data_IF_355419790087
#
_entry.id   IF_355419790087
#
_cell.length_a   1.000
_cell.length_b   1.000
_cell.length_c   1.000
_cell.angle_alpha   90.00
_cell.angle_beta   90.00
_cell.angle_gamma   90.00
#
_symmetry.space_group_name_H-M   'P 1'
#
loop_
_entity.id
_entity.type
_entity.pdbx_description
1 polymer ?
#
# COMPACT_ATOMS: atom_id res chain seq x y z
N UNK A 1 -13.09 -2.45 -17.16
CA UNK A 1 -11.89 -1.39 -16.31
C UNK A 1 -11.17 -0.76 -16.75
N UNK A 2 -11.07 0.25 -16.67
CA UNK A 2 -9.79 0.58 -17.16
C UNK A 2 -8.26 -0.48 -16.28
N UNK A 3 -6.57 -0.18 -16.69
CA UNK A 3 -6.51 -0.85 -16.77
C UNK A 3 -5.59 -0.46 -14.91
N UNK A 4 -5.64 -0.98 -14.13
CA UNK A 4 -4.70 -0.47 -12.98
C UNK A 4 -3.32 -0.53 -12.94
N UNK A 5 -2.96 0.50 -11.95
CA UNK A 5 -1.78 1.02 -12.03
C UNK A 5 -1.31 2.02 -10.94
N UNK A 6 0.35 1.74 -10.53
CA UNK A 6 0.66 2.96 -9.20
C UNK A 6 -0.29 4.08 -9.37
N UNK A 7 -0.07 4.95 -10.36
CA UNK A 7 -0.55 5.93 -10.92
C UNK A 7 -1.59 6.37 -10.30
N UNK A 8 -2.68 5.06 -11.11
CA UNK A 8 -4.38 4.98 -11.21
C UNK A 8 -4.41 4.78 -9.31
N UNK A 9 -4.07 4.01 -9.17
CA UNK A 9 -4.33 3.45 -7.92
C UNK A 9 -4.16 4.84 -6.52
N UNK A 10 -2.84 5.73 -6.66
CA UNK A 10 -2.84 6.81 -6.43
C UNK A 10 -3.75 8.02 -6.08
N UNK A 11 -4.08 8.13 -7.48
CA UNK A 11 -5.08 9.00 -7.77
C UNK A 11 -6.37 8.75 -7.05
N UNK A 12 -6.70 7.32 -6.75
CA UNK A 12 -8.14 6.90 -6.10
C UNK A 12 -8.04 7.23 -4.96
N UNK A 13 -6.66 6.56 -4.41
CA UNK A 13 -6.26 6.90 -2.74
C UNK A 13 -5.16 8.08 -2.58
N UNK A 14 -5.34 8.94 -2.75
CA UNK A 14 -4.13 10.01 -2.28
C UNK A 14 -3.67 9.70 -1.30
N UNK A 15 -4.23 9.10 0.10
CA UNK A 15 -3.11 8.88 1.16
C UNK A 15 -2.35 7.98 1.27
N UNK A 16 -2.08 7.02 0.36
CA UNK A 16 -1.68 5.90 -0.01
C UNK A 16 -0.39 6.51 -0.75
N UNK A 17 -0.13 7.97 -1.18
CA UNK A 17 1.55 8.14 -1.71
C UNK A 17 2.12 8.44 -1.01
N UNK A 18 3.63 7.52 -1.21
CA UNK A 18 4.74 6.86 -0.69
C UNK A 18 5.07 8.54 -0.34
N UNK A 19 5.47 8.87 1.32
CA UNK A 19 6.19 9.80 2.01
C UNK A 19 7.79 9.55 1.80
N UNK A 20 8.43 10.02 0.62
CA UNK A 20 9.98 9.92 0.85
C UNK A 20 10.72 10.83 2.14
N UNK A 21 11.14 10.13 3.44
CA UNK A 21 11.37 11.12 4.30
C UNK A 21 12.63 11.90 2.92
N UNK A 22 12.70 13.10 3.90
CA UNK A 22 13.60 13.80 3.52
C UNK A 22 15.30 13.76 4.34
N UNK A 23 15.52 12.76 3.99
CA UNK A 23 17.40 12.26 4.40
C UNK A 23 18.30 12.18 3.03
N UNK A 24 19.61 13.00 3.40
CA UNK A 24 20.45 13.55 2.24
C UNK A 24 20.95 12.39 1.62
N UNK A 25 20.70 11.35 1.81
CA UNK A 25 21.26 9.73 1.63
C UNK A 25 20.27 9.75 -0.08
N UNK A 26 21.00 9.85 -1.08
CA UNK A 26 20.61 9.35 -2.34
C UNK A 26 20.40 8.09 -2.67
N UNK A 27 20.58 7.00 -1.59
CA UNK A 27 20.25 5.65 -1.61
C UNK A 27 18.83 5.31 -1.22
N UNK A 28 18.31 6.13 -0.06
CA UNK A 28 16.61 5.39 0.23
C UNK A 28 15.85 6.54 -0.57
N UNK A 29 16.17 7.31 -1.71
CA UNK A 29 15.10 7.81 -2.49
C UNK A 29 14.65 8.16 -3.70
N UNK A 30 15.46 6.47 -4.51
CA UNK A 30 14.09 6.40 -5.24
C UNK A 30 13.16 5.09 -5.29
N UNK A 31 11.94 5.50 -5.37
CA UNK A 31 10.98 4.85 -5.28
C UNK A 31 10.84 3.97 -6.56
N UNK A 32 11.15 3.07 -7.08
CA UNK A 32 11.02 1.67 -8.06
C UNK A 32 9.30 1.78 -8.74
N UNK A 33 9.05 2.07 -9.40
CA UNK A 33 8.18 2.19 -10.15
C UNK A 33 7.39 0.63 -9.86
N UNK A 34 6.15 0.58 -9.47
CA UNK A 34 5.90 -0.67 -9.53
C UNK A 34 5.78 -1.64 -10.78
N UNK A 35 6.54 -2.85 -10.63
CA UNK A 35 5.93 -3.82 -11.30
C UNK A 35 5.25 -4.93 -11.49
N UNK A 36 4.59 -4.56 -10.35
CA UNK A 36 3.68 -5.34 -10.39
C UNK A 36 2.68 -6.19 -11.33
N UNK A 37 2.17 -7.76 -11.28
CA UNK A 37 1.05 -7.94 -12.21
C UNK A 37 -0.38 -7.50 -11.87
N UNK A 38 -1.39 -7.06 -13.00
CA UNK A 38 -3.05 -6.63 -12.39
C UNK A 38 -3.61 -7.10 -11.34
N UNK A 39 -2.91 -9.16 -10.73
CA UNK A 39 -3.97 -8.97 -9.77
C UNK A 39 -3.66 -8.97 -8.35
N UNK A 40 -1.92 -8.35 -8.39
CA UNK A 40 -1.51 -7.69 -7.31
C UNK A 40 -1.87 -6.33 -7.23
N UNK A 41 -2.14 -5.90 -8.22
CA UNK A 41 -2.71 -4.08 -8.16
C UNK A 41 -4.35 -4.24 -8.14
N UNK A 42 -5.13 -5.12 -7.89
CA UNK A 42 -6.18 -5.36 -7.66
C UNK A 42 -6.62 -5.67 -6.45
N UNK A 43 -5.31 -6.49 -5.54
CA UNK A 43 -5.10 -6.60 -4.45
C UNK A 43 -4.78 -5.66 -3.27
N UNK A 44 -4.17 -4.64 -3.51
CA UNK A 44 -3.50 -3.68 -3.34
C UNK A 44 -4.41 -2.56 -3.51
N UNK A 45 -5.33 -2.40 -4.11
CA UNK A 45 -6.62 -1.80 -4.44
C UNK A 45 -8.00 -2.06 -3.62
N UNK A 46 -8.11 -3.02 -3.11
CA UNK A 46 -9.06 -3.87 -2.00
C UNK A 46 -8.32 -3.25 -0.81
N UNK A 47 -7.26 -3.83 -0.44
CA UNK A 47 -6.10 -3.20 0.94
C UNK A 47 -6.85 -1.58 0.65
N UNK A 48 -6.66 -0.77 0.25
CA UNK A 48 -6.54 0.72 0.13
C UNK A 48 -8.47 0.68 0.87
N UNK A 49 -9.09 0.04 -0.46
CA UNK A 49 -10.56 0.32 0.25
C UNK A 49 -10.71 -0.41 1.67
N UNK A 50 -9.92 -1.04 1.77
CA UNK A 50 -10.83 -1.70 3.42
C UNK A 50 -10.03 -1.09 4.21
N UNK A 51 -8.87 -0.25 4.18
CA UNK A 51 -8.39 0.88 5.19
C UNK A 51 -8.89 1.98 4.87
N UNK A 52 -10.20 2.24 3.39
CA UNK A 52 -10.45 3.99 3.94
C UNK A 52 -11.30 3.42 4.49
N UNK A 53 -12.66 2.30 4.73
CA UNK A 53 -13.69 1.83 5.25
C UNK A 53 -13.66 1.15 6.67
N UNK A 54 -12.57 1.44 7.03
CA UNK A 54 -12.49 1.32 8.38
C UNK A 54 -11.95 2.50 9.28
N UNK A 55 -11.59 3.27 8.26
CA UNK A 55 -11.51 5.21 9.07
C UNK A 55 -13.07 5.40 8.80
N UNK A 56 -13.71 5.36 7.43
CA UNK A 56 -15.38 6.30 7.12
C UNK A 56 -15.93 5.46 8.07
N UNK A 57 -15.99 4.32 8.24
CA UNK A 57 -17.17 3.50 9.29
C UNK A 57 -17.32 3.77 10.95
N UNK A 58 -15.85 4.31 11.20
CA UNK A 58 -15.53 5.20 12.52
C UNK A 58 -16.14 6.86 12.24
N UNK A 59 -15.98 7.55 11.01
CA UNK A 59 -16.03 8.62 11.35
C UNK A 59 -14.53 9.30 11.74
N UNK A 60 -13.55 8.69 11.10
CA UNK A 60 -12.67 8.77 11.46
C UNK A 60 -11.55 9.55 10.47
N UNK A 61 -10.81 10.85 10.37
CA UNK A 61 -9.99 10.89 9.45
C UNK A 61 -8.63 9.42 9.60
N UNK A 62 -8.33 9.63 7.89
CA UNK A 62 -7.16 8.08 7.81
C UNK A 62 -5.88 9.43 8.09
N UNK A 63 -5.61 8.03 9.43
CA UNK A 63 -3.69 8.66 10.18
C UNK A 63 -3.13 7.26 9.80
N UNK A 64 -2.58 7.33 8.49
CA UNK A 64 -1.80 6.24 7.97
C UNK A 64 -0.71 6.95 7.42
N UNK A 65 0.66 6.44 7.20
CA UNK A 65 1.97 7.36 6.29
C UNK A 65 2.44 5.84 6.04
N UNK A 66 2.25 5.61 4.23
CA UNK A 66 3.11 4.35 4.01
C UNK A 66 4.42 5.11 3.60
N UNK A 67 5.52 4.27 3.17
CA UNK A 67 6.99 5.14 3.24
C UNK A 67 7.36 4.13 1.69
N UNK A 68 6.39 2.30 2.04
CA UNK A 68 7.13 1.53 0.95
C UNK A 68 6.18 0.79 0.64
N UNK A 69 5.74 0.20 -0.50
CA UNK A 69 5.20 -0.93 -1.00
C UNK A 69 6.07 -1.69 -2.09
N UNK A 70 6.65 -2.93 -1.79
CA UNK A 70 7.36 -3.55 -2.76
C UNK A 70 7.11 -5.49 -2.46
N UNK A 71 7.55 -6.16 -3.56
CA UNK A 71 7.84 -7.62 -3.25
C UNK A 71 9.01 -7.57 -2.22
N UNK A 72 8.77 -8.70 -1.28
CA UNK A 72 9.78 -8.88 -0.93
C UNK A 72 9.69 -10.39 -0.37
N UNK A 73 10.83 -11.74 -0.93
CA UNK A 73 10.96 -13.04 -0.88
C UNK A 73 9.35 -13.66 -0.85
N UNK A 74 8.71 -13.55 -2.39
CA UNK A 74 7.43 -13.48 -3.31
C UNK A 74 6.24 -12.49 -2.18
N UNK A 75 6.67 -12.04 -1.26
CA UNK A 75 5.24 -11.46 -1.29
C UNK A 75 4.90 -10.08 -1.11
N UNK A 76 4.32 -8.78 -1.19
CA UNK A 76 4.08 -8.10 -0.43
C UNK A 76 4.31 -6.92 0.89
N UNK A 77 5.22 -6.48 0.74
CA UNK A 77 5.89 -5.64 2.06
C UNK A 77 5.13 -4.05 1.70
N UNK A 78 4.63 -4.24 2.79
CA UNK A 78 4.16 -2.43 3.31
C UNK A 78 5.05 -1.93 4.27
N UNK A 79 5.48 -1.16 4.40
CA UNK A 79 6.03 -0.46 5.23
C UNK A 79 5.42 1.12 5.39
N UNK A 80 4.87 0.88 6.56
CA UNK A 80 3.52 1.79 7.69
C UNK A 80 4.17 2.36 8.95
N UNK A 81 3.39 3.82 9.11
CA UNK A 81 3.07 4.20 10.36
C UNK A 81 2.00 4.45 10.20
N UNK A 82 0.88 3.83 11.11
CA UNK A 82 -0.21 3.76 11.75
C UNK A 82 -0.91 3.79 13.49
N UNK A 83 -1.21 4.82 13.99
CA UNK A 83 -1.59 3.99 15.56
C UNK A 83 -2.74 3.02 15.60
N UNK A 84 -3.37 2.77 14.70
CA UNK A 84 -4.92 1.82 14.77
C UNK A 84 -4.07 0.46 13.89
N UNK A 85 -4.23 -0.36 15.55
CA UNK A 85 -3.52 -1.69 14.97
C UNK A 85 -4.60 -2.64 13.80
N UNK A 86 -5.77 -2.63 13.55
CA UNK A 86 -6.80 -3.06 12.64
C UNK A 86 -6.21 -2.34 11.47
N UNK A 87 -5.72 -1.29 11.37
CA UNK A 87 -4.77 -0.86 9.60
C UNK A 87 -3.93 -2.07 9.63
N UNK A 88 -2.96 -1.80 10.63
CA UNK A 88 -2.27 -3.16 10.58
C UNK A 88 -2.31 -4.39 10.07
N UNK A 89 -3.18 -5.07 10.94
CA UNK A 89 -3.90 -6.23 10.48
C UNK A 89 -4.16 -6.50 9.12
N UNK A 90 -5.29 -5.07 8.57
CA UNK A 90 -5.65 -5.08 7.78
C UNK A 90 -3.65 -5.47 6.16
N UNK A 91 -3.13 -4.74 6.30
CA UNK A 91 -1.57 -5.05 6.23
C UNK A 91 -1.37 -6.01 5.32
N UNK A 92 -1.00 -6.93 7.20
CA UNK A 92 -0.86 -8.05 7.20
C UNK A 92 -2.21 -9.19 6.42
N UNK A 93 -3.05 -8.93 6.30
CA UNK A 93 -3.81 -9.94 5.96
C UNK A 93 -3.51 -9.98 4.40
N UNK A 94 -3.39 -8.69 3.34
CA UNK A 94 -3.21 -8.64 2.57
C UNK A 94 -1.81 -8.57 1.96
N UNK A 95 -0.62 -8.66 2.98
CA UNK A 95 0.60 -9.20 2.48
C UNK A 95 1.12 -10.80 2.59
N UNK A 96 -0.13 -11.17 3.46
CA UNK A 96 -0.44 -12.99 3.45
C UNK A 96 -1.19 -13.57 1.96
N UNK A 97 -1.98 -12.86 1.82
CA UNK A 97 -2.62 -12.66 0.01
C UNK A 97 -2.11 -12.93 -1.08
N UNK A 98 -1.06 -11.81 -1.06
CA UNK A 98 -0.28 -11.59 -2.11
C UNK A 98 0.83 -12.66 -2.59
N UNK A 99 0.89 -13.87 -1.49
CA UNK A 99 1.69 -15.07 -1.77
C UNK A 99 1.50 -15.90 -2.67
N UNK A 100 0.08 -16.00 -2.95
CA UNK A 100 -0.40 -16.79 -3.86
C UNK A 100 -0.19 -16.18 -5.33
N UNK A 101 0.43 -14.91 -5.90
CA UNK A 101 0.36 -14.37 -7.00
C UNK A 101 1.89 -14.02 -7.25
N UNK A 102 3.03 -14.36 -6.29
CA UNK A 102 4.54 -14.59 -6.59
C UNK A 102 5.38 -15.81 -6.12
N UNK A 103 4.15 -16.31 -6.96
CA UNK A 103 4.87 -18.19 -6.46
C UNK A 103 5.46 -19.08 -8.14
#
# INVERSE_FOLDING_TARGET
MPKLSELSLYNAHPWAVPVVPDVADPYFAQLIPWQFAEQVLELIEQMFNEVEDFFKSRSLHIEVTIFEIKEVFGHLDISSITPHSEVTAIFHKYSELSKEYFA
#
